data_IF_255961826265
#
_entry.id   IF_255961826265
#
_cell.length_a   1.000
_cell.length_b   1.000
_cell.length_c   1.000
_cell.angle_alpha   90.00
_cell.angle_beta   90.00
_cell.angle_gamma   90.00
#
_symmetry.space_group_name_H-M   'P 1'
#
loop_
_entity.id
_entity.type
_entity.pdbx_description
1 polymer ?
#
# COMPACT_ATOMS: atom_id res chain seq x y z
N UNK A 1 -13.41 12.38 3.34
CA UNK A 1 -11.93 12.55 3.48
C UNK A 1 -11.36 13.99 3.10
N UNK A 2 -11.88 14.85 2.54
CA UNK A 2 -11.03 16.29 2.86
C UNK A 2 -11.12 17.01 3.79
N UNK A 3 -12.16 16.87 4.38
CA UNK A 3 -12.86 17.54 6.05
C UNK A 3 -11.52 17.07 7.23
N UNK A 4 -11.26 15.90 6.77
CA UNK A 4 -9.96 14.91 7.55
C UNK A 4 -8.89 15.31 7.45
N UNK A 5 -8.63 15.25 6.18
CA UNK A 5 -6.86 16.22 6.13
C UNK A 5 -7.04 17.16 6.11
N UNK A 6 -7.87 18.65 5.96
CA UNK A 6 -7.90 19.85 6.34
C UNK A 6 -7.79 19.41 8.17
N UNK A 7 -8.60 19.00 8.67
CA UNK A 7 -8.44 18.58 9.91
C UNK A 7 -7.02 18.61 10.61
N UNK A 8 -6.65 17.07 10.28
CA UNK A 8 -5.33 16.74 9.96
C UNK A 8 -4.03 17.45 10.14
N UNK A 9 -4.02 18.42 8.99
CA UNK A 9 -3.21 19.59 9.24
C UNK A 9 -3.24 20.73 9.78
N UNK A 10 -4.31 21.05 10.26
CA UNK A 10 -4.70 22.25 11.06
C UNK A 10 -4.04 21.61 12.95
N UNK A 11 -3.93 20.45 12.99
CA UNK A 11 -3.77 19.61 13.81
C UNK A 11 -5.02 19.67 15.08
N UNK A 12 -6.41 19.55 14.46
CA UNK A 12 -7.47 20.14 15.04
C UNK A 12 -8.53 18.98 14.72
N UNK A 13 -8.47 18.31 15.37
CA UNK A 13 -9.54 17.18 15.46
C UNK A 13 -10.94 17.74 15.76
N UNK A 14 -10.85 18.39 16.65
CA UNK A 14 -12.74 19.30 16.75
C UNK A 14 -13.36 19.67 15.90
N UNK A 15 -12.62 19.72 14.81
CA UNK A 15 -13.11 19.83 13.50
C UNK A 15 -14.03 18.88 12.85
N UNK A 16 -13.57 17.66 13.65
CA UNK A 16 -14.45 16.12 12.51
C UNK A 16 -16.07 16.09 13.20
N UNK A 17 -17.04 15.84 12.65
CA UNK A 17 -17.97 15.21 12.90
C UNK A 17 -17.61 13.71 13.38
N UNK A 18 -17.53 13.18 14.89
CA UNK A 18 -17.05 12.08 15.38
C UNK A 18 -18.19 11.47 16.30
N UNK A 19 -17.96 10.12 16.39
CA UNK A 19 -18.88 9.37 17.47
C UNK A 19 -17.82 9.00 18.38
N UNK A 20 -18.79 9.11 20.30
CA UNK A 20 -17.86 9.08 21.23
C UNK A 20 -17.47 7.93 20.85
N UNK A 21 -17.59 6.59 20.06
CA UNK A 21 -16.79 5.64 20.23
C UNK A 21 -15.76 5.03 18.91
N UNK A 22 -15.43 6.85 18.34
CA UNK A 22 -14.51 6.91 17.24
C UNK A 22 -13.43 6.16 17.43
N UNK A 23 -12.60 4.90 16.60
CA UNK A 23 -11.68 4.35 16.76
C UNK A 23 -10.21 4.85 16.08
N UNK A 24 -9.75 5.32 16.59
CA UNK A 24 -8.37 5.91 15.57
C UNK A 24 -6.78 5.19 15.38
N UNK A 25 -6.28 4.52 14.91
CA UNK A 25 -5.03 4.19 14.34
C UNK A 25 -4.09 4.82 14.00
N UNK A 26 -2.50 4.70 14.42
CA UNK A 26 -1.93 5.02 13.60
C UNK A 26 -0.81 3.86 14.08
N UNK A 27 -0.14 3.58 12.38
CA UNK A 27 0.55 2.27 12.11
C UNK A 27 0.34 1.01 13.55
N UNK A 28 -1.32 0.48 13.27
CA UNK A 28 -1.46 -0.63 14.01
C UNK A 28 -2.08 0.17 15.59
N UNK A 29 -1.66 0.90 16.00
CA UNK A 29 -1.40 1.10 17.85
C UNK A 29 -2.72 2.21 17.49
N UNK A 30 -3.68 1.74 18.41
CA UNK A 30 -4.87 2.32 19.18
C UNK A 30 -4.29 3.45 19.58
N UNK A 31 -5.10 4.48 19.69
CA UNK A 31 -4.50 6.16 20.11
C UNK A 31 -5.40 6.95 20.30
N UNK A 32 -5.67 8.07 20.88
CA UNK A 32 -6.97 9.08 20.65
C UNK A 32 -6.45 10.04 19.76
N UNK A 33 -7.66 10.24 19.20
CA UNK A 33 -7.76 11.07 18.42
C UNK A 33 -7.20 12.39 18.28
N UNK A 34 -6.23 12.88 17.21
CA UNK A 34 -5.50 14.38 18.10
C UNK A 34 -4.04 13.89 18.21
N UNK A 35 -3.79 12.91 18.68
CA UNK A 35 -2.25 12.12 18.51
C UNK A 35 -1.28 11.68 17.61
N UNK A 36 0.00 11.35 17.90
CA UNK A 36 0.96 10.69 16.92
C UNK A 36 1.27 12.01 15.97
N UNK A 37 0.34 11.96 14.75
CA UNK A 37 0.83 12.67 13.38
C UNK A 37 0.51 13.84 13.62
N UNK A 38 -0.65 14.15 14.34
CA UNK A 38 -1.71 15.16 14.65
C UNK A 38 -0.93 16.25 14.89
N UNK A 39 0.68 15.80 16.27
CA UNK A 39 1.09 16.71 17.08
C UNK A 39 2.59 17.50 15.92
N UNK A 40 2.85 17.24 14.96
CA UNK A 40 3.86 16.98 14.49
C UNK A 40 3.71 17.39 12.77
N UNK A 41 2.46 16.91 12.21
CA UNK A 41 2.86 17.07 10.59
C UNK A 41 2.81 18.82 10.66
N UNK A 42 3.15 18.98 9.18
CA UNK A 42 3.16 20.48 9.08
C UNK A 42 2.58 21.03 7.93
N UNK A 43 2.54 20.25 6.96
CA UNK A 43 1.74 20.58 5.83
C UNK A 43 0.91 19.39 5.01
N UNK A 44 -0.12 19.32 4.35
CA UNK A 44 -0.06 18.18 3.50
C UNK A 44 0.62 18.63 2.28
N UNK A 45 0.93 17.26 1.28
CA UNK A 45 1.91 17.41 0.24
C UNK A 45 1.13 17.06 -1.38
N UNK A 46 1.38 17.38 -2.14
CA UNK A 46 0.87 17.71 -3.77
C UNK A 46 0.29 16.07 -4.27
N UNK A 47 0.27 14.87 -3.63
CA UNK A 47 -0.13 13.60 -4.07
C UNK A 47 -1.28 13.63 -3.15
N UNK A 48 -2.15 13.37 -3.55
CA UNK A 48 -3.42 12.48 -2.90
C UNK A 48 -4.38 11.47 -4.11
N UNK A 49 -4.47 10.46 -3.90
CA UNK A 49 -5.01 9.44 -4.85
C UNK A 49 -6.59 9.13 -3.33
N UNK A 50 -7.83 9.25 -4.03
CA UNK A 50 -8.40 8.49 -3.25
C UNK A 50 -9.31 7.22 -3.84
N UNK A 51 -10.25 6.56 -2.57
CA UNK A 51 -10.80 5.16 -3.12
C UNK A 51 -11.89 5.23 -2.76
N UNK A 52 -13.21 5.14 -2.99
CA UNK A 52 -14.29 5.53 -2.66
C UNK A 52 -15.44 4.00 -2.68
N UNK A 53 -15.67 3.66 -1.78
CA UNK A 53 -16.83 2.69 -1.51
C UNK A 53 -18.07 3.41 -0.81
N UNK A 54 -19.30 3.93 -1.23
CA UNK A 54 -19.95 4.87 -0.92
C UNK A 54 -20.86 3.80 -0.25
N UNK A 55 -21.20 2.38 -0.57
CA UNK A 55 -22.08 1.17 -0.13
C UNK A 55 -22.21 0.71 1.00
N UNK A 56 -20.76 1.07 1.76
CA UNK A 56 -19.55 0.29 2.66
C UNK A 56 -19.95 1.47 3.46
N UNK A 57 -19.61 2.88 3.38
CA UNK A 57 -19.55 4.19 4.05
C UNK A 57 -18.03 3.83 4.43
N UNK A 58 -17.25 3.48 3.69
CA UNK A 58 -15.71 3.33 3.43
C UNK A 58 -15.29 4.18 2.60
N UNK A 59 -13.82 5.01 2.91
CA UNK A 59 -13.02 5.82 2.25
C UNK A 59 -11.51 5.41 2.51
N UNK A 60 -10.52 5.28 1.32
CA UNK A 60 -9.38 5.11 1.95
C UNK A 60 -8.53 6.60 0.72
N UNK A 61 -7.77 6.34 1.24
CA UNK A 61 -6.69 7.62 0.28
C UNK A 61 -4.91 7.40 0.66
N UNK A 62 -4.79 7.88 -0.93
CA UNK A 62 -2.90 7.16 0.09
C UNK A 62 -2.87 9.54 -0.68
N UNK A 63 -1.78 10.16 0.41
CA UNK A 63 -1.76 11.11 0.56
C UNK A 63 -0.25 11.37 1.00
N UNK A 64 0.49 12.32 0.49
CA UNK A 64 1.72 12.77 0.62
C UNK A 64 1.99 13.93 1.57
N UNK A 65 2.67 14.34 2.94
CA UNK A 65 3.03 15.01 3.95
C UNK A 65 4.12 15.14 4.32
N UNK A 66 4.27 16.26 4.97
CA UNK A 66 5.62 17.25 5.54
C UNK A 66 5.21 17.17 6.88
N UNK A 67 6.04 16.63 7.48
CA UNK A 67 6.84 16.05 9.11
C UNK A 67 7.74 16.70 9.49
N UNK A 68 8.22 18.01 10.33
CA UNK A 68 9.51 18.85 10.76
C UNK A 68 10.23 19.07 9.44
N UNK A 69 9.54 19.29 8.46
CA UNK A 69 10.37 19.68 6.97
C UNK A 69 11.12 17.89 6.34
N UNK A 70 10.78 17.07 6.51
CA UNK A 70 10.63 15.82 6.38
C UNK A 70 9.62 15.48 5.55
N UNK A 71 10.02 14.62 4.13
CA UNK A 71 8.24 14.35 3.50
C UNK A 71 8.01 13.22 3.90
N UNK A 72 6.56 12.76 3.91
CA UNK A 72 6.50 11.47 3.86
C UNK A 72 5.19 11.29 3.44
N UNK A 73 4.39 9.87 3.34
CA UNK A 73 3.51 8.87 2.62
C UNK A 73 3.05 8.51 3.30
N UNK A 74 1.51 8.87 3.76
CA UNK A 74 0.36 7.88 4.56
C UNK A 74 -0.89 7.18 3.42
N UNK A 75 -1.33 6.00 3.79
CA UNK A 75 -2.51 5.36 3.70
C UNK A 75 -3.44 5.97 4.69
N UNK A 76 -4.68 6.69 4.02
CA UNK A 76 -5.35 6.43 5.56
C UNK A 76 -6.77 6.03 4.98
N UNK A 77 -7.48 5.11 5.94
CA UNK A 77 -9.07 4.67 5.61
C UNK A 77 -10.18 5.16 7.07
N UNK A 78 -11.23 5.72 6.56
CA UNK A 78 -12.07 6.20 7.13
C UNK A 78 -13.11 5.30 6.42
N UNK A 79 -14.15 5.17 7.91
CA UNK A 79 -15.46 4.50 8.14
C UNK A 79 -16.39 5.67 8.70
N UNK A 80 -17.31 5.63 7.89
CA UNK A 80 -18.44 6.86 8.23
C UNK A 80 -19.89 6.10 8.26
N UNK A 81 -20.25 6.12 9.14
CA UNK A 81 -21.64 5.97 9.97
C UNK A 81 -22.69 7.03 10.17
N UNK A 82 -23.61 7.24 9.26
CA UNK A 82 -24.95 8.10 10.33
C UNK A 82 -24.36 9.26 9.95
N UNK A 83 -23.48 9.96 9.18
CA UNK A 83 -22.62 10.96 8.60
C UNK A 83 -21.74 11.77 9.44
N UNK A 84 -21.30 10.64 10.76
CA UNK A 84 -19.84 10.65 11.36
C UNK A 84 -18.97 9.61 11.42
N UNK A 85 -17.53 10.28 11.54
CA UNK A 85 -16.43 9.51 11.59
C UNK A 85 -16.67 7.78 12.63
N UNK A 86 -16.63 6.57 12.59
CA UNK A 86 -16.67 6.22 13.55
C UNK A 86 -15.31 5.05 13.68
N UNK A 87 -14.89 5.04 12.47
CA UNK A 87 -13.11 4.33 12.40
C UNK A 87 -12.06 5.27 11.46
N UNK A 88 -10.92 5.64 11.71
CA UNK A 88 -9.98 5.81 11.40
C UNK A 88 -8.53 5.21 11.61
N UNK A 89 -8.05 4.70 10.34
CA UNK A 89 -7.18 3.20 10.18
C UNK A 89 -5.95 4.25 9.59
N UNK A 90 -4.49 4.67 9.66
CA UNK A 90 -3.62 5.32 9.12
C UNK A 90 -2.20 4.49 9.33
N UNK A 91 -1.94 4.43 8.12
CA UNK A 91 -0.38 3.37 8.01
C UNK A 91 0.80 4.80 7.31
N UNK A 92 1.77 5.21 7.86
CA UNK A 92 2.94 5.97 7.68
C UNK A 92 3.90 5.65 7.41
N UNK A 93 4.51 6.13 5.95
CA UNK A 93 5.79 5.87 6.38
C UNK A 93 6.69 7.84 5.77
N UNK A 94 7.54 7.53 7.54
CA UNK A 94 7.89 8.76 7.84
C UNK A 94 9.41 8.90 6.94
N UNK A 95 9.85 10.27 6.54
CA UNK A 95 11.31 10.51 6.15
C UNK A 95 11.47 9.92 4.92
N UNK A 96 10.44 9.58 3.89
CA UNK A 96 10.20 9.20 2.36
C UNK A 96 10.49 10.44 1.93
N UNK A 97 11.65 10.76 1.47
CA UNK A 97 12.20 11.37 0.49
C UNK A 97 12.03 11.69 -0.80
N UNK A 98 11.48 10.11 -1.07
CA UNK A 98 10.72 10.09 -2.71
C UNK A 98 9.27 10.57 -2.69
N UNK A 99 8.52 10.40 -1.51
CA UNK A 99 7.43 11.36 -1.48
C UNK A 99 6.83 12.64 -1.74
N UNK A 100 8.35 13.52 -1.90
CA UNK A 100 8.40 14.68 -2.18
C UNK A 100 8.59 14.97 -3.84
N UNK A 101 8.76 13.82 -4.99
CA UNK A 101 8.90 13.58 -6.32
C UNK A 101 7.70 12.89 -6.84
N UNK A 102 6.88 12.67 -6.16
CA UNK A 102 5.93 11.83 -6.41
C UNK A 102 4.62 12.71 -7.86
N UNK A 103 5.15 12.25 -8.95
CA UNK A 103 3.78 13.32 -9.65
C UNK A 103 2.32 12.68 -9.30
N UNK A 104 1.29 13.51 -10.09
CA UNK A 104 0.05 13.13 -9.80
C UNK A 104 -0.43 12.11 -10.10
N UNK A 105 -1.62 11.59 -8.94
CA UNK A 105 -2.36 10.36 -9.57
C UNK A 105 -2.46 10.17 -10.61
N UNK A 106 -2.38 8.76 -11.20
CA UNK A 106 -2.50 8.09 -12.26
C UNK A 106 -4.32 8.53 -12.47
N UNK A 107 -4.78 8.91 -13.68
CA UNK A 107 -6.22 8.95 -14.05
C UNK A 107 -7.23 7.78 -14.10
N UNK A 108 -6.22 6.64 -14.32
CA UNK A 108 -7.11 5.22 -14.53
C UNK A 108 -7.71 4.99 -12.77
N UNK A 109 -7.11 5.88 -11.77
CA UNK A 109 -7.76 5.63 -10.61
C UNK A 109 -9.01 5.57 -10.80
N UNK A 110 -9.04 6.96 -11.20
CA UNK A 110 -11.37 7.46 -11.58
C UNK A 110 -11.55 7.12 -12.65
N UNK A 111 -11.30 6.27 -13.76
CA UNK A 111 -11.74 5.91 -14.93
C UNK A 111 -12.37 4.27 -14.23
N UNK A 112 -13.91 4.63 -15.13
CA UNK A 112 -14.91 3.62 -14.67
C UNK A 112 -14.76 2.66 -15.44
N UNK A 113 -14.60 1.13 -15.29
CA UNK A 113 -14.70 0.29 -15.94
C UNK A 113 -16.55 -0.38 -17.23
N UNK A 114 -16.48 -0.38 -18.34
CA UNK A 114 -17.66 -0.68 -18.40
C UNK A 114 -18.26 -2.05 -17.89
N UNK A 115 -20.17 -1.82 -17.92
CA UNK A 115 -20.76 -2.80 -16.47
C UNK A 115 -20.43 -4.69 -17.17
N UNK A 116 -20.21 -4.58 -18.50
CA UNK A 116 -19.55 -6.24 -18.54
C UNK A 116 -18.40 -6.62 -18.64
N UNK A 117 -17.62 -5.64 -18.23
CA UNK A 117 -16.28 -6.02 -17.84
C UNK A 117 -15.94 -6.03 -16.26
N UNK A 118 -16.97 -5.72 -15.38
CA UNK A 118 -16.56 -5.51 -13.85
C UNK A 118 -16.61 -6.33 -13.48
N UNK A 119 -15.39 -7.13 -12.65
CA UNK A 119 -15.58 -8.13 -11.28
C UNK A 119 -16.50 -8.04 -10.53
N UNK A 120 -17.01 -9.12 -9.89
CA UNK A 120 -17.84 -9.31 -8.41
C UNK A 120 -17.03 -8.20 -7.32
N UNK A 121 -17.39 -7.87 -6.61
CA UNK A 121 -17.02 -7.24 -5.26
C UNK A 121 -15.73 -8.66 -4.70
N UNK A 122 -16.18 -9.93 -4.90
CA UNK A 122 -15.89 -10.72 -4.35
C UNK A 122 -14.56 -11.81 -4.79
N UNK A 123 -14.90 -11.40 -6.31
CA UNK A 123 -14.15 -11.94 -7.60
C UNK A 123 -12.27 -10.74 -7.46
N UNK A 124 -12.92 -9.03 -6.65
CA UNK A 124 -12.05 -8.01 -6.72
C UNK A 124 -10.98 -8.59 -4.98
N UNK A 125 -12.07 -8.81 -4.13
CA UNK A 125 -11.29 -9.10 -2.94
C UNK A 125 -10.19 -10.46 -3.68
N UNK A 126 -10.70 -11.17 -4.02
CA UNK A 126 -10.00 -11.97 -4.05
C UNK A 126 -8.79 -12.49 -4.96
N UNK A 127 -9.05 -11.40 -6.23
CA UNK A 127 -7.75 -10.77 -6.96
C UNK A 127 -6.65 -10.32 -6.49
N UNK A 128 -7.30 -9.49 -5.01
CA UNK A 128 -6.25 -8.60 -4.60
C UNK A 128 -5.54 -9.64 -3.25
N UNK A 129 -6.39 -10.76 -2.66
CA UNK A 129 -5.30 -11.42 -1.71
C UNK A 129 -4.86 -12.23 -2.93
N UNK A 130 -4.93 -13.04 -3.90
CA UNK A 130 -4.02 -13.35 -5.16
C UNK A 130 -2.95 -12.54 -4.85
N UNK A 131 -2.75 -11.22 -4.99
CA UNK A 131 -1.66 -10.62 -5.33
C UNK A 131 -0.63 -10.87 -3.83
N UNK A 132 -1.37 -11.01 -2.89
CA UNK A 132 -0.95 -11.11 -1.41
C UNK A 132 0.08 -12.21 -1.61
N UNK A 133 -0.73 -13.38 -1.97
CA UNK A 133 -0.47 -15.26 -1.87
C UNK A 133 0.99 -14.58 -3.20
N UNK A 134 0.66 -14.01 -4.61
CA UNK A 134 1.71 -14.30 -5.19
C UNK A 134 3.06 -13.82 -4.72
N UNK A 135 2.92 -12.28 -3.85
CA UNK A 135 4.25 -11.92 -3.04
C UNK A 135 5.13 -12.79 -2.41
N UNK A 136 3.82 -13.32 -1.17
CA UNK A 136 4.39 -14.28 -0.11
C UNK A 136 5.13 -15.72 -0.62
N UNK A 137 4.85 -16.26 -1.70
CA UNK A 137 5.05 -17.36 -2.26
C UNK A 137 5.92 -17.31 -3.58
N UNK A 138 6.43 -16.08 -4.30
CA UNK A 138 6.61 -15.88 -5.34
C UNK A 138 6.48 -16.73 -6.23
N UNK A 139 5.26 -16.69 -6.77
CA UNK A 139 4.30 -17.31 -7.82
C UNK A 139 3.29 -16.06 -7.82
N UNK A 140 3.55 -15.65 -9.55
CA UNK A 140 2.64 -14.84 -9.87
C UNK A 140 1.02 -15.63 -10.73
N UNK A 141 1.74 -16.87 -10.74
CA UNK A 141 0.49 -17.93 -10.87
C UNK A 141 -1.30 -17.57 -9.64
N UNK A 142 -0.77 -17.07 -8.64
CA UNK A 142 -1.87 -16.72 -7.93
C UNK A 142 -2.39 -15.55 -7.85
N UNK A 143 -2.13 -14.33 -9.10
CA UNK A 143 -2.65 -13.17 -9.08
C UNK A 143 -2.56 -13.16 -11.10
N UNK A 144 -3.66 -12.40 -11.66
CA UNK A 144 -3.96 -11.71 -12.58
C UNK A 144 -3.85 -10.66 -12.78
N UNK A 145 -2.37 -10.12 -13.47
CA UNK A 145 -1.99 -9.48 -13.77
C UNK A 145 -2.44 -9.01 -15.55
N UNK A 146 -2.68 -7.69 -15.38
CA UNK A 146 -3.23 -7.01 -17.29
C UNK A 146 -1.60 -7.31 -18.03
N UNK A 147 -1.90 -8.06 -18.82
CA UNK A 147 -0.97 -8.27 -19.39
C UNK A 147 -0.33 -7.25 -20.82
N UNK A 148 -0.77 -5.72 -20.83
CA UNK A 148 -0.55 -4.70 -21.58
C UNK A 148 0.37 -3.73 -20.44
N UNK A 149 -0.65 -3.44 -19.22
CA UNK A 149 0.05 -2.63 -18.29
C UNK A 149 -0.56 -3.19 -16.85
N UNK A 150 1.24 -3.09 -15.86
CA UNK A 150 1.25 -3.13 -14.62
C UNK A 150 2.04 -2.53 -13.61
N UNK A 151 1.83 -1.18 -13.02
CA UNK A 151 2.55 -0.95 -12.05
C UNK A 151 2.59 -1.23 -10.28
N UNK A 152 3.88 -1.30 -10.23
CA UNK A 152 3.87 -1.70 -8.26
C UNK A 152 4.79 -0.43 -7.82
N UNK A 153 3.67 0.51 -7.43
CA UNK A 153 4.33 1.46 -6.35
C UNK A 153 3.94 1.98 -5.09
N UNK A 154 4.95 1.62 -4.67
CA UNK A 154 4.87 1.56 -3.45
C UNK A 154 6.28 2.04 -2.34
N UNK A 155 5.32 2.91 -1.08
CA UNK A 155 5.83 3.95 -0.40
C UNK A 155 6.79 5.21 -1.48
N UNK A 156 6.13 5.76 -2.19
CA UNK A 156 6.53 6.41 -3.37
C UNK A 156 7.99 5.98 -4.32
N UNK A 157 8.23 4.54 -4.31
CA UNK A 157 9.21 4.43 -5.22
C UNK A 157 8.31 3.27 -6.34
N UNK A 158 8.32 3.36 -7.40
CA UNK A 158 8.37 2.49 -8.59
C UNK A 158 8.82 0.87 -8.45
N UNK A 159 8.11 0.14 -7.98
CA UNK A 159 9.05 -1.53 -7.65
C UNK A 159 8.96 -2.07 -8.77
N UNK A 160 8.07 -2.55 -9.65
CA UNK A 160 7.56 -2.78 -11.03
C UNK A 160 6.91 -1.86 -11.98
N UNK A 161 6.99 -2.33 -13.21
CA UNK A 161 6.59 -1.98 -14.22
C UNK A 161 6.22 -2.61 -15.80
N UNK A 162 5.08 -2.54 -16.52
CA UNK A 162 5.11 -3.50 -17.47
C UNK A 162 6.41 -2.82 -18.92
N UNK A 163 7.07 -3.29 -20.22
CA UNK A 163 8.07 -2.50 -20.96
C UNK A 163 7.35 -1.38 -21.18
N UNK A 164 6.02 -1.04 -21.61
CA UNK A 164 5.16 -0.18 -22.21
C UNK A 164 5.06 1.53 -21.48
N UNK A 165 5.12 0.87 -19.93
CA UNK A 165 4.23 2.06 -18.66
C UNK A 165 5.30 3.27 -18.59
N UNK A 166 4.93 4.42 -18.24
CA UNK A 166 5.34 5.36 -17.97
C UNK A 166 5.58 5.15 -16.47
N UNK A 167 7.16 5.35 -15.82
CA UNK A 167 6.56 5.78 -14.46
C UNK A 167 6.08 6.24 -13.13
N UNK A 168 5.40 6.53 -12.81
CA UNK A 168 4.51 7.47 -11.77
C UNK A 168 5.44 8.72 -10.89
N UNK A 169 6.77 8.40 -10.96
CA UNK A 169 7.47 8.62 -9.87
C UNK A 169 9.27 8.04 -9.90
N UNK A 170 9.71 8.61 -8.85
CA UNK A 170 10.78 7.91 -9.01
C UNK A 170 11.47 6.18 -8.91
N UNK A 171 12.36 5.70 -9.65
CA UNK A 171 12.91 4.65 -10.10
C UNK A 171 14.04 3.80 -9.26
N UNK A 172 14.22 2.88 -8.84
CA UNK A 172 15.23 1.97 -8.68
C UNK A 172 16.11 2.49 -9.71
N UNK A 173 17.98 3.08 -9.38
CA UNK A 173 18.96 2.85 -10.19
C UNK A 173 19.71 2.16 -10.07
N UNK A 174 20.18 1.47 -10.72
CA UNK A 174 21.38 0.32 -10.74
C UNK A 174 22.89 1.33 -10.87
N UNK A 175 23.51 1.28 -10.11
CA UNK A 175 24.75 2.12 -9.73
C UNK A 175 25.70 0.90 -9.98
N UNK A 176 25.63 -0.01 -10.70
CA UNK A 176 26.59 -1.01 -10.27
C UNK A 176 27.69 -1.99 -9.25
N UNK A 177 26.80 -1.63 -7.75
CA UNK A 177 27.21 -2.23 -6.55
C UNK A 177 26.69 -3.37 -6.50
N UNK A 178 27.55 -4.27 -5.68
CA UNK A 178 26.72 -5.79 -5.59
C UNK A 178 25.71 -5.70 -3.96
N UNK A 179 24.24 -5.09 -4.33
CA UNK A 179 23.23 -5.02 -3.49
C UNK A 179 22.45 -5.36 -4.20
N UNK A 180 20.81 -5.58 -3.28
CA UNK A 180 20.18 -6.10 -3.63
C UNK A 180 19.31 -5.36 -4.49
N UNK A 181 19.32 -4.12 -3.84
CA UNK A 181 18.35 -2.94 -5.00
C UNK A 181 18.74 -3.10 -6.32
N UNK A 182 20.43 -3.44 -6.97
CA UNK A 182 20.53 -3.32 -8.00
C UNK A 182 19.65 -4.15 -8.79
N UNK A 183 19.27 -5.52 -8.29
CA UNK A 183 18.37 -6.68 -8.69
C UNK A 183 16.97 -5.87 -8.79
N UNK A 184 16.33 -5.00 -7.93
CA UNK A 184 15.49 -4.53 -7.98
C UNK A 184 15.18 -3.47 -9.11
N UNK A 185 16.06 -2.40 -9.82
CA UNK A 185 16.25 -1.95 -10.72
C UNK A 185 16.82 -2.91 -11.96
N UNK A 186 17.41 -4.41 -12.27
CA UNK A 186 17.56 -4.96 -13.21
C UNK A 186 16.75 -5.79 -13.57
N UNK A 187 15.29 -6.20 -12.63
CA UNK A 187 13.91 -6.47 -13.15
C UNK A 187 12.91 -5.27 -13.06
N UNK A 188 13.19 -4.16 -12.81
CA UNK A 188 11.96 -3.43 -12.72
C UNK A 188 11.29 -3.36 -14.41
N UNK A 189 11.66 -3.06 -14.89
CA UNK A 189 10.76 -3.34 -16.34
C UNK A 189 10.21 -4.82 -16.91
N UNK A 190 10.43 -5.82 -16.34
CA UNK A 190 10.44 -7.03 -16.69
C UNK A 190 8.71 -7.43 -16.79
N UNK A 191 7.87 -6.70 -16.14
CA UNK A 191 6.40 -6.44 -15.51
C UNK A 191 6.29 -7.59 -14.52
N UNK A 192 5.11 -6.95 -13.85
CA UNK A 192 4.76 -7.52 -12.29
C UNK A 192 5.05 -8.74 -11.93
N UNK A 193 4.59 -9.78 -12.37
CA UNK A 193 4.24 -11.53 -12.42
C UNK A 193 5.64 -11.59 -12.65
N UNK A 194 6.48 -11.25 -13.91
CA UNK A 194 7.88 -12.16 -14.03
C UNK A 194 8.98 -11.51 -13.02
N UNK A 195 8.83 -10.38 -12.80
CA UNK A 195 9.23 -9.65 -11.23
C UNK A 195 9.07 -10.46 -9.92
N UNK A 196 7.91 -10.85 -9.76
CA UNK A 196 7.70 -11.78 -8.61
C UNK A 196 8.38 -13.14 -8.60
N UNK A 197 8.16 -13.71 -9.78
CA UNK A 197 9.07 -14.98 -10.33
C UNK A 197 10.36 -15.11 -9.91
N UNK A 198 10.96 -13.96 -9.97
CA UNK A 198 12.15 -13.69 -10.15
C UNK A 198 12.83 -14.16 -8.40
N UNK A 199 11.79 -13.84 -7.34
CA UNK A 199 12.09 -14.20 -5.77
C UNK A 199 12.76 -13.13 -5.44
N UNK A 200 13.03 -12.03 -5.79
CA UNK A 200 13.39 -10.85 -5.52
C UNK A 200 12.64 -10.15 -4.34
N UNK A 201 11.63 -11.10 -4.02
CA UNK A 201 11.34 -9.87 -2.39
C UNK A 201 10.62 -11.93 -1.95
N UNK A 202 11.66 -12.81 -1.68
CA UNK A 202 11.42 -13.42 -1.26
C UNK A 202 12.32 -14.03 0.42
N UNK A 203 12.33 -12.71 0.67
CA UNK A 203 12.35 -11.97 2.12
C UNK A 203 11.01 -12.34 3.01
N UNK A 204 10.04 -11.80 1.91
CA UNK A 204 8.57 -11.87 2.49
C UNK A 204 8.05 -13.76 2.54
N UNK A 205 7.43 -14.16 3.81
CA UNK A 205 7.82 -15.67 3.77
C UNK A 205 6.07 -15.65 3.84
N UNK A 206 4.96 -14.78 4.25
CA UNK A 206 3.52 -15.04 4.41
C UNK A 206 3.05 -13.99 4.59
N UNK A 207 1.76 -13.95 4.19
CA UNK A 207 0.66 -12.40 4.54
C UNK A 207 -0.23 -13.08 5.88
N UNK A 208 -1.07 -12.03 6.36
CA UNK A 208 -1.70 -12.24 7.79
C UNK A 208 -2.53 -10.84 7.98
N UNK A 209 -4.01 -11.10 8.02
CA UNK A 209 -4.68 -10.15 8.45
C UNK A 209 -5.62 -9.23 7.40
N UNK A 210 -5.19 -9.60 6.43
CA UNK A 210 -5.88 -9.46 4.79
C UNK A 210 -7.37 -8.85 5.36
N UNK A 211 -7.63 -7.60 4.95
CA UNK A 211 -8.93 -7.15 5.13
C UNK A 211 -9.34 -6.01 3.69
N UNK A 212 -10.36 -6.44 3.19
CA UNK A 212 -10.55 -5.57 2.15
C UNK A 212 -11.71 -4.25 2.34
N UNK A 213 -11.50 -3.02 3.47
CA UNK A 213 -12.46 -2.27 3.40
C UNK A 213 -13.23 -1.27 2.41
N UNK A 214 -12.85 -1.00 1.52
CA UNK A 214 -13.01 -0.22 0.48
C UNK A 214 -13.08 -1.52 -1.27
N UNK A 215 -13.86 -1.36 -1.51
CA UNK A 215 -14.11 -2.27 -2.83
C UNK A 215 -14.98 -1.26 -3.92
N UNK A 216 -14.72 -0.24 -4.67
CA UNK A 216 -15.30 -0.29 -5.44
C UNK A 216 -15.48 -0.66 -6.95
N UNK A 217 -16.86 -1.29 -6.96
CA UNK A 217 -17.47 -2.22 -8.30
C UNK A 217 -17.25 -1.03 -9.61
N UNK A 218 -17.83 -0.07 -9.36
CA UNK A 218 -17.53 0.94 -10.75
C UNK A 218 -15.82 1.11 -11.49
N UNK A 219 -15.37 1.41 -10.62
CA UNK A 219 -13.76 1.31 -11.23
C UNK A 219 -12.88 0.40 -10.71
N UNK A 220 -13.57 -0.46 -10.41
CA UNK A 220 -13.03 -1.89 -10.25
C UNK A 220 -11.18 -2.05 -9.38
N UNK A 221 -12.01 -0.65 -8.03
CA UNK A 221 -10.58 -0.63 -6.92
C UNK A 221 -10.88 -1.77 -5.67
N UNK A 222 -9.69 -2.10 -5.51
CA UNK A 222 -9.67 -2.36 -3.97
C UNK A 222 -8.79 -1.77 -3.09
N UNK A 223 -9.26 -1.14 -1.84
CA UNK A 223 -7.82 -0.78 -1.03
C UNK A 223 -8.24 -1.90 0.07
N UNK A 224 -6.91 -2.62 0.33
CA UNK A 224 -6.80 -3.56 1.52
C UNK A 224 -5.70 -3.21 2.70
N UNK A 225 -6.42 -3.69 3.68
CA UNK A 225 -5.27 -3.67 4.60
C UNK A 225 -4.54 -5.10 5.27
N UNK A 226 -3.47 -4.68 5.95
CA UNK A 226 -2.54 -6.20 5.81
C UNK A 226 -1.16 -6.45 6.81
N UNK A 227 -0.92 -7.46 6.80
CA UNK A 227 0.45 -7.77 6.84
C UNK A 227 1.44 -8.53 6.05
N UNK A 228 2.64 -7.72 5.76
CA UNK A 228 3.15 -9.44 5.29
C UNK A 228 4.32 -9.31 6.14
N UNK A 229 4.65 -10.86 6.74
CA UNK A 229 5.81 -10.95 7.81
C UNK A 229 6.81 -12.10 7.14
N UNK A 230 7.68 -11.18 7.48
CA UNK A 230 9.41 -11.72 7.52
C UNK A 230 9.85 -12.71 8.65
N UNK A 231 9.92 -13.84 7.78
CA UNK A 231 10.45 -14.82 8.99
C UNK A 231 11.59 -14.84 9.60
N UNK A 232 12.93 -14.39 8.71
CA UNK A 232 14.33 -14.06 8.50
C UNK A 232 15.01 -14.93 8.39
N UNK A 233 14.57 -16.17 7.62
CA UNK A 233 14.79 -17.29 7.73
C UNK A 233 15.55 -17.53 6.29
N UNK A 234 15.51 -16.21 5.59
CA UNK A 234 16.00 -16.33 3.73
C UNK A 234 16.75 -14.80 3.63
N UNK A 235 17.88 -15.35 4.11
CA UNK A 235 19.01 -13.65 4.19
C UNK A 235 19.55 -13.32 3.05
N UNK A 236 19.20 -13.77 1.42
CA UNK A 236 19.77 -13.27 0.12
C UNK A 236 18.70 -14.03 -0.66
N UNK A 237 19.23 -13.86 -1.90
CA UNK A 237 18.82 -14.80 -3.53
C UNK A 237 19.68 -14.39 -3.80
N UNK A 238 19.78 -15.63 -5.25
CA UNK A 238 20.51 -16.15 -5.71
C UNK A 238 19.91 -15.37 -7.30
N UNK A 239 20.70 -14.47 -7.81
CA UNK A 239 20.48 -14.12 -9.17
C UNK A 239 21.74 -14.08 -10.43
N UNK A 240 21.09 -14.55 -11.68
CA UNK A 240 22.32 -14.23 -12.21
C UNK A 240 23.44 -14.95 -11.92
N UNK A 241 23.49 -16.16 -11.41
CA UNK A 241 24.66 -17.07 -10.55
C UNK A 241 25.27 -16.25 -9.42
N UNK A 242 24.50 -15.46 -9.21
CA UNK A 242 25.42 -15.14 -8.26
C UNK A 242 24.29 -14.52 -7.03
N UNK A 243 25.13 -14.91 -5.54
CA UNK A 243 24.75 -14.68 -4.58
C UNK A 243 24.04 -12.74 -3.94
N UNK A 244 23.42 -12.64 -3.69
CA UNK A 244 23.10 -10.77 -2.85
C UNK A 244 22.34 -11.36 -1.67
N UNK A 245 22.97 -10.79 -0.54
CA UNK A 245 22.01 -10.82 0.92
C UNK A 245 21.37 -9.70 0.43
N UNK A 246 20.30 -9.46 1.47
CA UNK A 246 19.12 -9.12 1.83
C UNK A 246 19.70 -8.06 2.99
N UNK A 247 19.13 -6.78 3.04
CA UNK A 247 19.72 -5.96 4.21
C UNK A 247 19.31 -6.65 5.19
N UNK A 248 19.94 -6.32 6.57
CA UNK A 248 19.58 -7.17 7.69
C UNK A 248 18.32 -7.07 8.42
N UNK A 249 17.67 -5.62 7.90
CA UNK A 249 16.51 -5.56 8.41
C UNK A 249 15.45 -6.54 7.90
N UNK A 250 16.15 -6.95 6.64
CA UNK A 250 15.16 -7.90 6.14
C UNK A 250 15.54 -9.80 6.95
N UNK A 251 16.43 -9.91 7.39
CA UNK A 251 16.85 -11.15 8.56
C UNK A 251 16.70 -11.69 9.39
N UNK A 252 15.82 -11.22 10.05
CA UNK A 252 14.83 -11.41 11.27
C UNK A 252 13.60 -11.27 11.66
N UNK A 253 12.92 -12.20 12.38
CA UNK A 253 11.59 -12.06 12.22
C UNK A 253 10.96 -10.62 12.55
N UNK A 254 10.16 -9.76 11.70
CA UNK A 254 9.58 -8.69 11.62
C UNK A 254 8.40 -8.85 10.34
N UNK A 255 7.43 -7.86 10.67
CA UNK A 255 6.27 -7.41 9.44
C UNK A 255 6.51 -5.82 8.80
N UNK A 256 5.63 -5.86 7.95
CA UNK A 256 5.47 -4.93 7.48
C UNK A 256 3.84 -4.68 7.60
N UNK A 257 3.62 -3.70 7.90
CA UNK A 257 1.92 -2.79 8.21
C UNK A 257 1.57 -2.13 6.77
N UNK A 258 0.32 -2.84 5.82
CA UNK A 258 1.14 -2.08 4.42
C UNK A 258 -1.27 -1.29 4.59
N UNK A 259 -1.24 -0.22 4.24
CA UNK A 259 -2.53 -0.32 3.24
C UNK A 259 -2.19 0.00 1.82
N UNK A 260 -2.52 -0.73 0.99
CA UNK A 260 -2.76 -0.75 -0.18
C UNK A 260 -3.75 -1.24 -1.44
N UNK A 261 -3.64 0.02 -2.15
CA UNK A 261 -4.75 -0.23 -3.53
C UNK A 261 -4.54 -1.10 -4.76
N UNK A 262 -5.55 -1.77 -4.98
CA UNK A 262 -5.17 -2.45 -6.10
C UNK A 262 -6.33 -1.67 -7.27
N UNK A 263 -6.00 -1.46 -8.73
CA UNK A 263 -6.83 -0.89 -9.45
C UNK A 263 -7.18 -2.28 -10.77
N UNK A 264 -8.12 -2.72 -11.12
CA UNK A 264 -8.63 -3.83 -12.07
C UNK A 264 -8.60 -3.28 -13.42
N UNK A 265 -8.54 -3.90 -14.93
CA UNK A 265 -8.54 -3.49 -15.66
C UNK A 265 -8.42 -4.89 -16.69
N UNK A 266 -9.29 -5.34 -17.42
CA UNK A 266 -10.09 -6.49 -17.96
C UNK A 266 -9.78 -7.68 -17.57
N UNK A 267 -10.66 -7.87 -16.46
CA UNK A 267 -10.11 -8.63 -15.03
C UNK A 267 -8.84 -9.18 -14.48
N UNK A 268 -8.02 -8.28 -15.01
CA UNK A 268 -6.47 -8.51 -14.13
C UNK A 268 -5.96 -6.98 -13.54
N UNK A 269 -4.72 -7.03 -12.16
CA UNK A 269 -4.44 -5.82 -11.70
C UNK A 269 -3.07 -5.17 -12.63
N UNK A 270 -3.71 -3.58 -12.78
CA UNK A 270 -3.10 -3.22 -13.70
C UNK A 270 -2.15 -1.89 -13.09
N UNK A 271 -3.02 -1.70 -11.41
CA UNK A 271 -1.85 -0.88 -10.82
C UNK A 271 -1.99 -1.31 -9.30
N UNK A 272 -1.34 -1.22 -8.49
CA UNK A 272 -0.84 -1.15 -7.15
C UNK A 272 -0.31 -0.34 -6.37
N UNK A 273 -0.89 0.25 -5.67
CA UNK A 273 -0.23 1.46 -4.82
C UNK A 273 -0.01 1.36 -3.13
N UNK A 274 1.06 1.09 -2.83
CA UNK A 274 1.32 0.63 -1.49
C UNK A 274 1.82 1.97 -0.78
N UNK A 275 1.70 1.85 0.85
CA UNK A 275 2.06 2.42 1.85
C UNK A 275 2.29 1.35 3.04
N UNK A 276 3.27 1.30 2.78
CA UNK A 276 3.81 0.51 4.47
C UNK A 276 4.65 0.81 5.35
N UNK A 277 4.39 0.89 6.55
CA UNK A 277 5.79 0.67 7.98
C UNK A 277 6.34 -0.35 7.35
N UNK A 278 7.66 0.05 7.73
CA UNK A 278 8.81 -1.11 7.33
C UNK A 278 9.16 -1.82 8.99
N UNK A 279 9.11 -2.82 8.64
CA UNK A 279 10.37 -3.54 10.34
C UNK A 279 9.14 -3.09 11.69
N UNK A 280 7.83 -3.16 11.78
CA UNK A 280 7.20 -3.31 12.63
C UNK A 280 7.55 -4.99 13.52
N UNK A 281 7.68 -4.78 15.08
CA UNK A 281 7.16 -6.57 15.56
C UNK A 281 6.05 -7.05 15.07
N UNK A 282 7.48 -8.27 15.34
CA UNK A 282 6.41 -9.15 15.04
C UNK A 282 5.16 -9.99 15.19
N UNK A 283 4.24 -10.38 14.48
CA UNK A 283 3.11 -10.27 14.72
C UNK A 283 2.47 -9.54 15.82
N UNK A 284 2.61 -8.23 15.75
CA UNK A 284 1.71 -7.10 16.37
C UNK A 284 0.57 -7.33 15.79
N UNK A 285 -0.28 -7.39 14.26
CA UNK A 285 -1.33 -6.86 13.55
C UNK A 285 -1.25 -5.76 13.04
N UNK A 286 -2.37 -5.45 12.61
CA UNK A 286 -3.17 -4.54 11.93
C UNK A 286 -3.76 -3.52 13.02
N UNK A 287 -3.81 -3.47 14.17
CA UNK A 287 -4.10 -2.80 14.95
C UNK A 287 -5.70 -3.05 15.28
N UNK A 288 -6.59 -3.69 13.89
CA UNK A 288 -7.80 -3.97 13.59
C UNK A 288 -8.18 -5.49 13.47
N UNK A 289 -7.60 -6.36 13.77
CA UNK A 289 -7.47 -7.64 13.44
C UNK A 289 -8.82 -8.26 14.41
N UNK A 290 -9.53 -9.12 13.64
CA UNK A 290 -10.69 -9.75 13.88
C UNK A 290 -10.13 -10.75 15.26
N UNK A 291 -10.67 -10.86 16.65
CA UNK A 291 -10.45 -11.74 17.27
C UNK A 291 -10.76 -12.78 16.68
N UNK A 292 -10.15 -14.22 16.73
CA UNK A 292 -10.57 -15.49 15.98
C UNK A 292 -10.67 -15.70 17.64
N UNK A 293 -11.96 -15.55 17.79
CA UNK A 293 -13.12 -16.12 18.86
C UNK A 293 -12.72 -17.79 18.25
#
# INVERSE_FOLDING_TARGET
>A
MTRYLEALAAKDPSRLPTSPRTRFTENGVAIPLGEALWYTITALGSYRSDYVDTGAGQIASVVTFVENDKPGIMSVRLRVEGGVLTEIETVLNRNNKNAAAMLPPDPIWEEIEPASSRLSREELARGAEGYMKAVAENDSRHVRFNEKSCIRFENSSVMALAPGDTPPGPTPSNDGTDNWLNIIADTLRIGCGPQIDTGVYSFITSYNNARFPVIDEERQVVFAQFNFRRAGKIQGIDYKGKHYSYFYGMQFPNENLLGEAFKFRDGGITRVQGVFLNGNVYKTGTGWDVEKN
#
